data_IF_643418080649
#
_entry.id   IF_643418080649
#
_cell.length_a   1.000
_cell.length_b   1.000
_cell.length_c   1.000
_cell.angle_alpha   90.00
_cell.angle_beta   90.00
_cell.angle_gamma   90.00
#
_symmetry.space_group_name_H-M   'P 1'
#
loop_
_entity.id
_entity.type
_entity.pdbx_description
1 polymer ?
#
# COMPACT_ATOMS: atom_id res chain seq x y z
N UNK A 1 2.28 34.31 9.14
CA UNK A 1 3.27 33.54 8.14
C UNK A 1 1.88 32.97 6.78
N UNK A 2 2.11 33.07 5.81
CA UNK A 2 1.29 32.69 4.30
C UNK A 2 2.14 31.52 3.81
N UNK A 3 1.37 30.15 4.46
CA UNK A 3 1.92 28.48 3.42
C UNK A 3 0.96 28.95 1.85
N UNK A 4 1.77 27.58 1.73
CA UNK A 4 1.31 27.19 -0.16
C UNK A 4 0.19 26.97 -0.01
N UNK A 5 -0.73 27.58 -0.58
CA UNK A 5 -2.59 27.04 -0.74
C UNK A 5 -2.66 25.89 -1.24
N UNK A 6 -1.67 24.66 -1.94
CA UNK A 6 -1.81 23.52 -2.10
C UNK A 6 -1.91 22.73 -0.84
N UNK A 7 -1.72 22.78 -0.13
CA UNK A 7 -1.39 22.49 1.43
C UNK A 7 -2.57 22.52 2.44
N UNK A 8 -3.24 23.71 2.24
CA UNK A 8 -4.34 24.07 2.80
C UNK A 8 -5.70 22.60 2.73
N UNK A 9 -5.89 21.97 2.04
CA UNK A 9 -6.72 20.40 1.73
C UNK A 9 -5.92 19.70 2.04
N UNK A 10 -5.01 19.73 2.94
CA UNK A 10 -4.38 18.41 3.25
C UNK A 10 -4.06 18.31 4.84
N UNK A 11 -5.60 17.58 5.10
CA UNK A 11 -5.94 17.51 6.34
C UNK A 11 -5.28 16.15 7.56
N UNK A 12 -3.93 16.26 7.90
CA UNK A 12 -3.19 15.48 8.33
C UNK A 12 -3.14 14.82 9.55
N UNK A 13 -4.76 16.03 10.41
CA UNK A 13 -4.86 15.96 11.69
C UNK A 13 -5.56 14.53 12.00
N UNK A 14 -6.42 14.50 11.93
CA UNK A 14 -7.35 13.00 11.81
C UNK A 14 -6.05 11.41 12.09
N UNK A 15 -5.60 11.13 11.00
CA UNK A 15 -4.52 10.02 11.43
C UNK A 15 -3.49 10.19 11.62
N UNK A 16 -2.95 11.39 12.33
CA UNK A 16 -1.95 11.64 13.27
C UNK A 16 -2.57 11.38 14.46
N UNK A 17 -3.89 11.96 14.79
CA UNK A 17 -4.35 11.75 16.17
C UNK A 17 -4.64 10.13 16.81
N UNK A 18 -4.80 9.50 15.41
CA UNK A 18 -4.84 7.86 15.21
C UNK A 18 -4.03 7.30 15.54
N UNK A 19 -2.71 7.47 15.03
CA UNK A 19 -1.29 7.08 15.08
C UNK A 19 -0.81 7.45 16.17
N UNK A 20 -0.75 8.85 16.81
CA UNK A 20 -0.44 9.32 18.22
C UNK A 20 -0.99 8.56 19.49
N UNK A 21 -2.10 7.59 19.05
CA UNK A 21 -2.49 6.81 19.90
C UNK A 21 -2.07 5.45 20.40
N UNK A 22 -1.72 4.84 19.00
CA UNK A 22 -0.69 3.64 18.70
C UNK A 22 0.07 3.19 19.89
N UNK A 23 1.14 4.41 19.96
CA UNK A 23 2.21 4.16 21.13
C UNK A 23 2.14 4.46 22.38
N UNK A 24 0.67 4.21 22.66
CA UNK A 24 0.21 4.84 24.27
C UNK A 24 0.33 3.27 25.16
N UNK A 25 1.32 3.20 26.34
CA UNK A 25 1.50 1.76 27.49
C UNK A 25 0.12 1.53 27.73
N UNK A 26 -0.69 0.32 27.21
CA UNK A 26 -1.71 -0.63 27.30
C UNK A 26 -2.63 -0.63 26.12
N UNK A 27 -2.66 0.39 25.10
CA UNK A 27 -3.32 0.49 24.35
C UNK A 27 -3.13 -1.19 23.01
N UNK A 28 -4.51 -1.31 22.56
CA UNK A 28 -4.10 -2.35 21.63
C UNK A 28 -4.57 -1.73 20.51
N UNK A 29 -3.54 -1.98 19.49
CA UNK A 29 -3.39 -1.42 17.90
C UNK A 29 -3.71 -2.04 16.78
N UNK A 30 -4.70 -2.07 16.05
CA UNK A 30 -5.45 -2.62 14.87
C UNK A 30 -5.33 -1.62 13.88
N UNK A 31 -5.07 -0.32 14.37
CA UNK A 31 -5.19 1.05 13.59
C UNK A 31 -3.78 1.39 12.31
N UNK A 32 -2.64 0.48 12.92
CA UNK A 32 -1.21 0.85 12.13
C UNK A 32 -1.47 -0.35 10.65
N UNK A 33 -0.42 0.24 9.15
CA UNK A 33 -0.77 -0.64 8.32
C UNK A 33 0.93 -1.20 8.39
N UNK A 34 1.79 -1.36 9.40
CA UNK A 34 3.18 -1.94 9.49
C UNK A 34 3.20 -3.15 9.59
N UNK A 35 4.38 -3.67 9.02
CA UNK A 35 4.37 -5.63 9.61
C UNK A 35 4.93 -5.64 10.78
N UNK A 36 4.78 -6.49 11.52
CA UNK A 36 5.71 -7.30 12.84
C UNK A 36 6.74 -6.57 13.13
N UNK A 37 7.38 -6.29 14.31
CA UNK A 37 9.06 -5.85 14.26
C UNK A 37 9.34 -7.27 14.69
N UNK A 38 8.73 -8.42 14.93
CA UNK A 38 9.00 -9.86 15.09
C UNK A 38 9.74 -10.21 13.82
N UNK A 39 9.30 -9.76 12.82
CA UNK A 39 9.11 -10.18 11.29
C UNK A 39 10.67 -9.28 10.63
N UNK A 40 11.16 -8.46 11.30
CA UNK A 40 12.24 -7.79 10.82
C UNK A 40 13.69 -9.30 10.84
N UNK A 41 14.21 -8.92 9.60
CA UNK A 41 15.07 -10.23 9.71
C UNK A 41 16.66 -9.26 10.36
N UNK A 42 16.35 -8.83 11.20
CA UNK A 42 17.21 -7.92 11.96
C UNK A 42 18.95 -8.10 12.45
N UNK A 43 19.54 -9.29 12.32
CA UNK A 43 20.60 -10.20 12.48
C UNK A 43 21.14 -10.58 11.17
N UNK A 44 20.80 -11.24 9.96
CA UNK A 44 20.85 -10.60 8.28
C UNK A 44 21.18 -9.39 8.29
N UNK A 45 20.60 -8.68 8.37
CA UNK A 45 20.56 -6.89 8.33
C UNK A 45 22.00 -6.45 8.72
N UNK A 46 21.51 -6.75 9.87
CA UNK A 46 23.25 -6.45 10.38
C UNK A 46 24.46 -6.53 10.11
N UNK A 47 24.78 -7.95 9.72
CA UNK A 47 26.17 -8.74 9.59
C UNK A 47 26.02 -8.32 7.91
N UNK A 48 25.08 -8.02 7.56
CA UNK A 48 25.00 -7.03 5.91
C UNK A 48 25.81 -6.18 5.68
N UNK A 49 24.78 -5.27 6.63
CA UNK A 49 25.48 -3.61 6.96
C UNK A 49 26.73 -3.65 7.32
N UNK A 50 27.45 -4.39 8.01
CA UNK A 50 28.77 -4.75 8.48
C UNK A 50 29.71 -5.01 7.48
N UNK A 51 29.64 -5.78 6.48
CA UNK A 51 30.04 -6.76 5.60
C UNK A 51 30.17 -5.41 4.89
N UNK A 52 29.05 -5.04 3.76
CA UNK A 52 28.71 -3.76 3.33
C UNK A 52 29.96 -2.54 3.37
N UNK A 53 29.72 -1.77 4.67
CA UNK A 53 29.98 -0.59 5.12
C UNK A 53 31.78 -1.23 5.53
N UNK A 54 32.05 -2.48 5.88
CA UNK A 54 33.81 -2.60 5.66
C UNK A 54 34.52 -2.83 4.14
N UNK A 55 33.80 -3.42 3.54
CA UNK A 55 34.25 -3.73 2.06
C UNK A 55 33.74 -2.65 1.02
N UNK A 56 33.09 -2.11 1.44
CA UNK A 56 32.58 -0.74 0.29
C UNK A 56 32.41 0.61 0.72
N UNK A 57 32.83 0.61 2.11
CA UNK A 57 32.21 1.61 2.83
C UNK A 57 32.30 3.20 1.92
N UNK A 58 33.77 3.37 1.29
CA UNK A 58 33.80 4.45 0.75
C UNK A 58 33.07 5.03 -0.17
N UNK A 59 32.43 3.79 -1.89
CA UNK A 59 31.97 3.59 -2.67
C UNK A 59 30.12 4.08 -2.09
N UNK A 60 29.76 3.34 -1.05
CA UNK A 60 28.56 3.02 -0.43
C UNK A 60 27.80 4.62 0.42
N UNK A 61 28.69 5.05 1.06
CA UNK A 61 28.67 6.47 1.91
C UNK A 61 29.04 7.69 0.78
N UNK A 62 29.68 7.18 -0.33
CA UNK A 62 29.38 8.33 -1.27
C UNK A 62 28.17 8.58 -1.76
N UNK A 63 27.83 9.81 -2.94
CA UNK A 63 26.72 10.05 -3.71
C UNK A 63 26.44 8.75 -4.82
N UNK A 64 25.12 8.40 -5.04
CA UNK A 64 25.17 7.66 -6.29
C UNK A 64 24.13 8.49 -7.52
N UNK A 65 23.92 7.29 -8.36
CA UNK A 65 22.84 8.03 -9.68
C UNK A 65 21.13 7.62 -9.06
N UNK A 66 20.51 8.33 -9.29
CA UNK A 66 19.28 8.81 -9.46
C UNK A 66 18.39 7.67 -9.57
N UNK A 67 18.95 7.04 -11.09
CA UNK A 67 18.11 5.87 -11.40
C UNK A 67 18.17 4.56 -10.32
N UNK A 68 19.08 4.40 -9.12
CA UNK A 68 19.78 3.77 -8.11
C UNK A 68 20.76 2.74 -8.87
N UNK A 69 21.24 1.85 -8.17
CA UNK A 69 22.15 1.05 -7.91
C UNK A 69 21.66 -0.32 -9.23
N UNK A 70 22.75 -0.44 -10.00
CA UNK A 70 22.72 -1.63 -11.37
C UNK A 70 22.20 -3.18 -10.95
N UNK A 71 22.63 -3.48 -10.13
CA UNK A 71 22.69 -4.79 -9.59
C UNK A 71 20.88 -5.11 -9.10
N UNK A 72 20.45 -3.96 -7.58
CA UNK A 72 19.55 -3.66 -7.53
C UNK A 72 18.26 -4.15 -8.33
N UNK A 73 18.59 -2.75 -9.65
CA UNK A 73 17.44 -3.00 -11.03
C UNK A 73 17.67 -4.26 -11.46
N UNK A 74 18.41 -5.08 -11.50
CA UNK A 74 18.87 -6.45 -11.79
C UNK A 74 17.53 -7.44 -11.01
N UNK A 75 17.66 -7.06 -9.95
CA UNK A 75 17.09 -8.03 -8.67
C UNK A 75 15.14 -7.60 -8.46
N UNK A 76 14.99 -6.09 -9.28
CA UNK A 76 13.84 -5.71 -9.50
C UNK A 76 13.12 -6.22 -10.79
N UNK A 77 14.68 -6.61 -12.02
CA UNK A 77 13.57 -6.95 -13.36
C UNK A 77 13.06 -8.55 -13.04
N UNK A 78 14.28 -9.56 -12.55
CA UNK A 78 13.76 -10.69 -11.74
C UNK A 78 12.90 -11.19 -11.44
N UNK A 79 12.06 -10.34 -9.77
CA UNK A 79 11.12 -10.34 -9.25
C UNK A 79 9.97 -9.68 -10.19
N UNK A 80 10.03 -8.85 -10.82
CA UNK A 80 8.98 -9.08 -11.52
C UNK A 80 8.89 -9.88 -12.53
N UNK A 81 9.98 -10.29 -13.56
CA UNK A 81 9.84 -11.23 -14.30
C UNK A 81 9.46 -12.33 -13.46
N UNK A 82 9.24 -12.85 -12.42
CA UNK A 82 8.51 -14.32 -11.58
C UNK A 82 7.21 -14.04 -11.78
N UNK A 83 6.83 -12.55 -11.74
CA UNK A 83 5.06 -11.98 -11.88
C UNK A 83 4.39 -11.78 -13.15
N UNK A 84 5.41 -12.15 -14.54
CA UNK A 84 5.18 -12.32 -15.82
C UNK A 84 5.16 -11.03 -16.44
N UNK A 85 5.75 -9.81 -15.58
CA UNK A 85 6.45 -8.61 -16.36
C UNK A 85 7.77 -8.02 -16.93
N UNK A 86 7.84 -8.58 -17.97
CA UNK A 86 9.11 -8.39 -18.99
C UNK A 86 9.76 -6.82 -18.53
N UNK A 87 10.81 -7.11 -18.37
CA UNK A 87 11.55 -5.29 -17.74
C UNK A 87 12.78 -5.47 -18.43
N UNK A 88 13.62 -3.86 -18.78
CA UNK A 88 14.76 -3.60 -19.21
C UNK A 88 15.14 -2.73 -18.21
N UNK A 89 16.58 -2.30 -17.66
CA UNK A 89 17.54 -2.03 -17.33
C UNK A 89 16.37 -0.22 -16.89
N UNK A 90 16.48 0.01 -18.66
CA UNK A 90 16.01 1.52 -18.77
C UNK A 90 14.31 1.97 -18.22
N UNK A 91 13.67 0.54 -17.65
CA UNK A 91 12.03 0.63 -17.58
C UNK A 91 12.40 0.63 -15.92
N UNK A 92 13.34 0.84 -14.87
CA UNK A 92 13.10 0.53 -13.95
C UNK A 92 13.93 1.79 -13.03
N UNK A 93 13.64 2.28 -12.06
CA UNK A 93 14.19 3.57 -11.15
C UNK A 93 13.99 2.79 -9.69
N UNK A 94 14.87 3.11 -9.02
CA UNK A 94 14.73 2.63 -7.60
C UNK A 94 14.58 4.11 -6.77
N UNK A 95 13.14 3.91 -5.92
CA UNK A 95 12.37 4.51 -5.29
C UNK A 95 12.44 4.80 -3.51
N UNK A 96 12.25 5.86 -3.43
CA UNK A 96 12.66 6.25 -1.34
C UNK A 96 11.18 5.05 -0.98
N UNK A 97 10.92 4.05 -1.52
CA UNK A 97 9.95 2.83 -1.36
C UNK A 97 8.59 3.51 -1.85
N UNK A 98 7.30 3.06 -2.35
CA UNK A 98 6.43 2.74 -3.48
C UNK A 98 5.99 4.36 -3.17
N UNK A 99 5.63 4.84 -1.70
CA UNK A 99 5.29 6.03 -2.02
C UNK A 99 6.18 7.21 -2.35
N UNK A 100 7.30 6.77 -2.67
CA UNK A 100 7.73 7.98 -3.58
C UNK A 100 7.57 7.97 -5.20
N UNK A 101 7.19 6.76 -5.45
CA UNK A 101 6.88 6.02 -6.70
C UNK A 101 5.04 6.92 -6.75
N UNK A 102 4.50 7.16 -6.17
CA UNK A 102 3.10 7.63 -5.69
C UNK A 102 3.53 9.03 -5.81
N UNK A 103 4.46 9.94 -5.55
CA UNK A 103 4.62 11.55 -5.39
C UNK A 103 5.10 11.75 -6.84
N UNK A 104 6.30 10.93 -7.62
CA UNK A 104 6.55 10.70 -8.64
C UNK A 104 6.16 11.05 -10.26
N UNK A 105 4.70 9.84 -9.98
CA UNK A 105 3.53 9.70 -10.82
C UNK A 105 2.30 11.35 -10.77
N UNK A 106 2.23 11.62 -9.39
CA UNK A 106 1.30 12.97 -8.94
C UNK A 106 2.20 13.96 -9.82
N UNK A 107 3.66 14.15 -9.40
CA UNK A 107 4.47 15.15 -9.93
C UNK A 107 4.98 15.07 -11.21
N UNK A 108 4.53 14.35 -12.22
CA UNK A 108 5.28 14.19 -13.77
C UNK A 108 3.67 14.18 -14.40
N UNK A 109 3.01 13.45 -14.10
CA UNK A 109 1.63 13.58 -14.49
C UNK A 109 0.15 14.79 -14.70
N UNK A 110 0.39 15.24 -13.44
CA UNK A 110 -1.10 16.13 -12.72
C UNK A 110 -0.44 17.59 -12.65
N UNK A 111 -1.67 18.51 -13.24
CA UNK A 111 -1.36 19.84 -13.32
C UNK A 111 -2.55 20.00 -12.15
N UNK A 112 -2.51 21.56 -11.49
CA UNK A 112 -3.86 21.58 -10.29
C UNK A 112 -4.85 21.37 -10.97
N UNK A 113 -5.85 20.90 -10.42
CA UNK A 113 -7.21 20.87 -11.15
C UNK A 113 -7.33 19.50 -12.30
N UNK A 114 -6.42 18.66 -13.04
CA UNK A 114 -6.32 17.64 -13.54
C UNK A 114 -7.07 16.71 -12.33
N UNK A 115 -8.31 15.45 -12.74
CA UNK A 115 -9.05 14.55 -12.27
C UNK A 115 -7.91 13.12 -12.27
N UNK A 116 -7.54 12.67 -11.25
CA UNK A 116 -7.09 10.88 -11.05
C UNK A 116 -8.81 10.45 -10.78
N UNK A 117 -8.61 9.16 -11.03
CA UNK A 117 -9.80 7.96 -10.41
C UNK A 117 -8.51 7.59 -9.56
N UNK A 118 -9.28 7.24 -8.39
CA UNK A 118 -8.68 5.90 -7.44
C UNK A 118 -9.96 5.13 -6.99
N UNK A 119 -9.93 4.00 -6.37
CA UNK A 119 -10.36 2.84 -5.81
C UNK A 119 -11.22 3.59 -4.61
N UNK A 120 -12.71 3.52 -4.71
CA UNK A 120 -13.66 4.24 -3.33
C UNK A 120 -14.21 2.26 -2.71
N UNK A 121 -13.22 2.52 -1.37
CA UNK A 121 -12.03 3.64 -0.90
C UNK A 121 -10.78 2.78 -1.09
N UNK A 122 -9.26 3.29 -1.03
CA UNK A 122 -8.01 3.54 -1.51
C UNK A 122 -7.19 4.27 -0.18
N UNK A 123 -5.98 4.10 -0.22
CA UNK A 123 -4.73 4.08 0.39
C UNK A 123 -5.08 5.84 0.84
N UNK A 124 -5.05 5.95 2.12
CA UNK A 124 -4.96 7.33 2.43
C UNK A 124 -3.65 7.85 2.31
N UNK A 125 -2.48 7.21 2.15
CA UNK A 125 -1.19 8.04 1.77
C UNK A 125 -1.19 8.25 0.10
N UNK A 126 -1.59 7.66 -0.76
CA UNK A 126 -2.10 7.88 -1.87
C UNK A 126 -3.04 9.20 -1.41
N UNK A 127 -4.15 9.12 -1.64
CA UNK A 127 -5.29 10.25 -1.45
C UNK A 127 -4.51 11.66 -0.77
N UNK A 128 -3.52 11.96 0.35
CA UNK A 128 -3.01 13.36 0.58
C UNK A 128 -1.80 13.13 -0.62
N UNK A 129 -1.33 12.41 -1.18
CA UNK A 129 -0.19 12.45 -2.14
C UNK A 129 -0.67 13.68 -3.04
N UNK A 130 -1.83 12.88 -3.77
CA UNK A 130 -2.61 13.82 -5.00
C UNK A 130 -3.58 14.83 -4.39
N UNK A 131 -3.54 15.24 -3.36
CA UNK A 131 -4.16 16.42 -2.81
C UNK A 131 -2.93 17.42 -2.50
N UNK A 132 -1.74 16.92 -2.10
CA UNK A 132 -0.69 18.09 -2.66
C UNK A 132 -0.39 18.57 -3.61
N UNK A 133 -0.59 17.96 -5.03
CA UNK A 133 -0.99 18.39 -6.20
C UNK A 133 -2.07 19.02 -6.82
N UNK A 134 -2.78 19.33 -5.85
CA UNK A 134 -3.95 19.83 -6.41
C UNK A 134 -4.89 19.05 -7.27
N UNK A 135 -5.25 17.22 -7.20
CA UNK A 135 -6.06 17.04 -8.02
C UNK A 135 -6.82 16.71 -8.00
N UNK A 136 -8.13 16.31 -8.68
CA UNK A 136 -9.57 16.16 -8.42
C UNK A 136 -9.40 14.81 -8.30
N UNK A 137 -9.42 14.29 -6.91
CA UNK A 137 -9.64 12.66 -7.00
C UNK A 137 -11.03 12.60 -7.22
N UNK A 138 -11.31 10.94 -8.11
CA UNK A 138 -12.83 10.86 -8.09
C UNK A 138 -12.86 9.62 -7.87
N UNK A 139 -13.86 8.64 -6.96
CA UNK A 139 -13.61 7.10 -6.29
C UNK A 139 -14.37 6.84 -7.67
N UNK A 140 -13.83 5.61 -7.80
CA UNK A 140 -14.71 4.33 -8.59
C UNK A 140 -15.18 2.96 -7.68
N UNK A 141 -16.22 2.82 -7.98
CA UNK A 141 -16.99 1.78 -6.87
C UNK A 141 -16.08 0.71 -6.58
N UNK A 142 -16.13 0.02 -6.06
CA UNK A 142 -15.71 -1.34 -5.58
C UNK A 142 -16.76 -2.56 -4.88
N UNK A 143 -16.66 -3.74 -5.65
CA UNK A 143 -17.35 -4.51 -5.19
C UNK A 143 -16.11 -5.60 -4.26
N UNK A 144 -16.58 -7.23 -4.05
CA UNK A 144 -15.73 -8.11 -3.42
C UNK A 144 -14.60 -8.98 -4.96
N UNK A 145 -15.03 -8.33 -5.96
CA UNK A 145 -13.80 -8.33 -7.00
C UNK A 145 -13.01 -7.32 -7.41
N UNK A 146 -12.80 -6.55 -6.63
CA UNK A 146 -12.47 -5.45 -6.70
C UNK A 146 -12.74 -4.21 -7.23
N UNK A 147 -11.99 -3.06 -8.15
CA UNK A 147 -12.81 -2.09 -8.75
C UNK A 147 -13.91 -2.20 -9.45
N UNK A 148 -15.03 -1.65 -9.91
CA UNK A 148 -15.76 -2.13 -11.07
C UNK A 148 -15.80 -1.30 -11.95
N UNK A 149 -15.62 -2.50 -13.17
CA UNK A 149 -15.22 -1.70 -14.42
C UNK A 149 -16.43 -0.98 -14.94
N UNK A 150 -17.56 -1.06 -14.90
CA UNK A 150 -18.71 -0.34 -15.70
C UNK A 150 -18.46 1.13 -15.00
N UNK A 151 -18.88 1.69 -13.66
CA UNK A 151 -18.26 2.74 -13.14
C UNK A 151 -16.87 3.31 -14.12
N UNK A 152 -16.16 2.69 -13.67
CA UNK A 152 -14.19 2.94 -14.12
C UNK A 152 -15.01 3.59 -15.61
N UNK A 153 -14.89 2.67 -16.48
CA UNK A 153 -15.57 3.32 -17.94
C UNK A 153 -16.20 4.31 -17.98
N UNK A 154 -17.46 4.27 -17.40
CA UNK A 154 -18.40 5.65 -17.03
C UNK A 154 -17.95 6.73 -16.69
N UNK A 155 -16.52 6.71 -15.84
CA UNK A 155 -16.03 7.39 -15.11
C UNK A 155 -14.30 7.94 -16.07
N UNK A 156 -13.68 7.09 -16.79
CA UNK A 156 -12.99 7.68 -18.04
C UNK A 156 -13.80 8.25 -19.03
N UNK A 157 -14.70 7.85 -19.53
CA UNK A 157 -15.76 8.87 -20.95
C UNK A 157 -16.02 10.08 -19.86
N UNK A 158 -16.28 10.31 -18.92
CA UNK A 158 -16.36 11.89 -18.21
C UNK A 158 -15.73 12.61 -17.73
N UNK A 159 -14.66 11.67 -17.36
CA UNK A 159 -13.44 12.75 -16.51
C UNK A 159 -12.16 12.76 -17.32
N UNK A 160 -11.99 12.50 -18.33
CA UNK A 160 -10.37 12.00 -19.09
C UNK A 160 -9.35 12.41 -17.95
N UNK A 161 -9.48 11.01 -17.11
CA UNK A 161 -8.42 11.78 -15.99
C UNK A 161 -7.37 11.44 -16.07
N UNK A 162 -5.58 12.06 -15.80
CA UNK A 162 -4.39 11.30 -16.38
C UNK A 162 -4.02 9.81 -15.89
N UNK A 163 -4.54 9.53 -14.45
CA UNK A 163 -4.40 8.02 -14.46
C UNK A 163 -5.13 7.69 -13.61
N UNK A 164 -5.32 6.25 -13.43
CA UNK A 164 -5.85 5.50 -12.75
C UNK A 164 -5.57 5.14 -11.39
N UNK A 165 -5.63 5.15 -9.96
CA UNK A 165 -4.81 4.68 -9.68
C UNK A 165 -5.33 3.81 -8.83
N UNK A 166 -5.03 2.04 -8.36
CA UNK A 166 -5.29 1.34 -8.09
C UNK A 166 -4.37 0.21 -7.34
N UNK A 167 -4.64 -0.39 -6.25
CA UNK A 167 -3.87 -1.38 -5.33
C UNK A 167 -4.78 -2.91 -5.40
N UNK A 168 -3.99 -3.45 -6.86
CA UNK A 168 -5.09 -4.74 -7.82
C UNK A 168 -4.99 -6.11 -6.69
N UNK A 169 -4.25 -6.24 -5.39
CA UNK A 169 -3.49 -7.59 -4.91
C UNK A 169 -3.68 -7.16 -3.35
N UNK A 170 -4.86 -7.26 -2.63
CA UNK A 170 -4.61 -7.69 -1.09
C UNK A 170 -5.16 -5.73 -0.85
N UNK A 171 -5.48 -5.14 -1.50
CA UNK A 171 -6.04 -3.67 -1.37
C UNK A 171 -6.17 -2.74 0.06
N UNK A 172 -5.35 -2.15 0.25
CA UNK A 172 -5.25 -1.39 1.49
C UNK A 172 -6.49 -0.61 0.94
N UNK A 173 -7.64 -0.31 1.64
CA UNK A 173 -7.77 -0.72 3.46
C UNK A 173 -9.01 -2.49 3.16
N UNK A 174 -9.48 -2.21 1.98
CA UNK A 174 -10.13 -3.99 2.25
C UNK A 174 -9.78 -5.09 2.19
N UNK A 175 -8.54 -4.86 2.10
CA UNK A 175 -8.05 -6.92 1.73
C UNK A 175 -8.35 -7.34 0.34
N UNK A 176 -9.30 -7.04 -0.43
CA UNK A 176 -9.81 -7.61 -1.51
C UNK A 176 -8.80 -7.94 -2.71
N UNK A 177 -8.66 -8.76 -3.44
CA UNK A 177 -7.81 -8.57 -4.04
C UNK A 177 -8.91 -9.01 -6.20
N UNK A 178 -8.23 -7.46 -6.77
CA UNK A 178 -9.50 -7.71 -7.77
C UNK A 178 -8.74 -8.65 -8.90
N UNK A 179 -10.23 -9.23 -9.53
CA UNK A 179 -10.39 -10.99 -10.20
C UNK A 179 -9.45 -10.44 -11.59
N UNK A 180 -8.86 -11.73 -12.04
CA UNK A 180 -8.35 -11.67 -13.35
C UNK A 180 -8.85 -11.03 -14.61
N UNK A 181 -10.37 -11.00 -14.70
CA UNK A 181 -11.00 -10.34 -15.84
C UNK A 181 -11.58 -8.98 -15.65
N UNK A 182 -11.42 -8.39 -14.99
CA UNK A 182 -10.96 -7.07 -14.02
C UNK A 182 -10.03 -6.54 -14.41
N UNK A 183 -8.65 -7.06 -13.98
CA UNK A 183 -7.80 -6.91 -14.62
C UNK A 183 -7.77 -6.62 -15.86
N UNK A 184 -7.44 -7.68 -16.94
CA UNK A 184 -7.93 -7.26 -18.41
C UNK A 184 -8.64 -6.52 -18.97
N UNK A 185 -9.57 -6.12 -18.20
CA UNK A 185 -10.86 -5.38 -18.81
C UNK A 185 -10.14 -3.94 -18.20
N UNK A 186 -9.63 -3.64 -16.95
CA UNK A 186 -8.78 -2.25 -16.83
C UNK A 186 -7.84 -1.65 -17.61
N UNK A 187 -6.96 -2.62 -17.92
CA UNK A 187 -6.08 -2.56 -18.73
C UNK A 187 -6.59 -2.25 -20.78
N UNK A 188 -7.80 -2.82 -20.46
CA UNK A 188 -8.08 -2.84 -22.15
C UNK A 188 -9.20 -1.39 -21.85
N UNK A 189 -9.53 -1.38 -20.90
CA UNK A 189 -10.51 0.39 -20.90
C UNK A 189 -9.33 1.53 -20.83
N UNK A 190 -8.29 1.22 -20.10
CA UNK A 190 -7.17 2.39 -20.23
C UNK A 190 -6.96 2.45 -21.06
N UNK A 191 -6.15 1.54 -21.94
CA UNK A 191 -5.47 1.59 -23.43
C UNK A 191 -6.45 2.17 -24.46
N UNK A 192 -7.80 2.35 -24.29
CA UNK A 192 -8.41 2.38 -25.61
C UNK A 192 -8.98 4.25 -25.22
N UNK A 193 -8.86 4.78 -23.94
CA UNK A 193 -8.67 5.73 -23.17
C UNK A 193 -7.47 6.40 -23.16
N UNK A 194 -6.52 5.91 -23.62
CA UNK A 194 -4.89 6.71 -23.50
C UNK A 194 -4.80 6.60 -22.18
N UNK A 195 -5.90 6.64 -20.91
CA UNK A 195 -4.63 6.41 -19.62
C UNK A 195 -4.16 5.86 -18.89
N UNK A 196 -3.02 6.57 -18.30
CA UNK A 196 -2.20 5.95 -17.68
C UNK A 196 -2.69 5.37 -16.25
N UNK A 197 -2.03 3.32 -15.89
CA UNK A 197 -2.73 2.65 -14.98
C UNK A 197 -1.39 3.18 -13.88
N UNK A 198 -1.70 3.54 -12.76
CA UNK A 198 -0.77 3.81 -11.25
C UNK A 198 -1.01 2.08 -10.40
N UNK A 199 -0.31 1.49 -10.72
CA UNK A 199 -0.29 -0.21 -10.16
C UNK A 199 0.26 -0.12 -9.07
N UNK A 200 -0.17 0.13 -7.97
CA UNK A 200 0.83 0.14 -6.74
C UNK A 200 0.59 -1.43 -5.66
N UNK A 201 1.34 -2.06 -5.98
CA UNK A 201 1.43 -4.06 -5.42
C UNK A 201 2.41 -3.87 -4.54
N UNK A 202 2.36 -3.14 -3.27
CA UNK A 202 3.32 -3.61 -2.07
C UNK A 202 2.86 -4.93 -0.65
N UNK A 203 2.13 -5.67 -1.42
CA UNK A 203 1.61 -7.18 -1.12
C UNK A 203 1.46 -8.22 -1.50
N UNK A 204 2.20 -8.05 -2.94
CA UNK A 204 1.43 -9.75 -3.71
C UNK A 204 2.54 -10.80 -3.08
N UNK A 205 3.64 -10.03 -2.34
CA UNK A 205 4.15 -11.31 -2.06
C UNK A 205 3.67 -12.13 -0.76
N UNK A 206 2.62 -11.30 -0.10
CA UNK A 206 2.31 -11.47 1.36
C UNK A 206 0.78 -12.19 1.01
N UNK A 207 0.93 -13.44 0.38
CA UNK A 207 -0.15 -13.82 0.14
C UNK A 207 -0.22 -15.66 0.79
N UNK A 208 -1.64 -15.87 1.60
CA UNK A 208 -1.81 -17.13 2.50
C UNK A 208 -2.31 -18.24 1.85
N UNK A 209 -3.08 -17.60 0.77
CA UNK A 209 -4.20 -18.76 0.50
C UNK A 209 -4.75 -18.53 -1.27
N UNK A 210 -5.04 -19.27 -1.96
CA UNK A 210 -5.14 -19.15 -3.17
C UNK A 210 -4.16 -18.99 -4.30
N UNK A 211 -4.45 -18.66 -5.17
CA UNK A 211 -3.24 -18.68 -6.65
C UNK A 211 -3.15 -17.22 -6.62
N UNK A 212 -1.36 -16.94 -6.77
CA UNK A 212 -1.60 -15.38 -7.79
C UNK A 212 -2.14 -15.19 -8.15
N UNK A 213 -2.69 -13.64 -8.42
CA UNK A 213 -3.16 -13.38 -10.12
C UNK A 213 -2.48 -12.38 -10.52
N UNK A 214 -1.94 -12.21 -11.99
CA UNK A 214 -1.20 -11.72 -12.75
C UNK A 214 -1.04 -9.88 -12.44
N UNK A 215 -0.23 -9.39 -12.64
CA UNK A 215 -0.32 -8.09 -12.60
C UNK A 215 -0.85 -7.18 -13.80
N UNK A 216 -1.44 -6.13 -13.65
CA UNK A 216 -2.25 -5.48 -14.29
C UNK A 216 -1.29 -5.18 -15.56
N UNK A 217 0.06 -4.68 -15.13
CA UNK A 217 1.28 -4.30 -16.02
C UNK A 217 1.63 -5.52 -16.84
N UNK A 218 1.13 -7.06 -16.46
CA UNK A 218 1.64 -8.02 -17.38
C UNK A 218 0.93 -8.20 -18.18
N UNK A 219 -0.59 -7.57 -18.48
CA UNK A 219 -1.83 -8.01 -18.96
C UNK A 219 -1.59 -6.77 -20.02
N UNK A 220 -0.95 -5.75 -19.71
CA UNK A 220 -1.45 -4.49 -20.96
C UNK A 220 -0.25 -4.58 -21.70
N UNK A 221 -0.08 -4.39 -22.84
CA UNK A 221 0.36 -4.17 -24.28
C UNK A 221 1.14 -2.58 -24.86
N UNK A 222 0.20 -1.86 -23.95
CA UNK A 222 -0.44 -0.52 -24.24
C UNK A 222 0.43 0.32 -23.87
N UNK A 223 1.90 -0.01 -23.24
CA UNK A 223 2.79 0.72 -22.04
C UNK A 223 2.47 1.56 -21.11
N UNK A 224 1.04 1.88 -21.07
CA UNK A 224 0.67 2.75 -20.18
C UNK A 224 0.43 2.48 -18.84
N UNK A 225 1.29 1.05 -18.11
CA UNK A 225 1.02 1.43 -16.47
C UNK A 225 2.52 0.71 -16.39
N UNK A 226 2.56 1.95 -14.86
CA UNK A 226 3.17 2.18 -13.52
C UNK A 226 3.25 1.10 -12.89
N UNK A 227 4.15 0.19 -12.94
CA UNK A 227 3.92 -0.66 -11.59
C UNK A 227 5.07 0.06 -10.43
N UNK A 228 4.46 0.33 -9.31
CA UNK A 228 5.24 0.08 -7.99
C UNK A 228 5.09 -1.21 -7.36
N UNK A 229 6.73 -1.66 -6.74
CA UNK A 229 6.57 -2.65 -5.92
C UNK A 229 6.98 -1.36 -4.34
N UNK A 230 7.52 -2.39 -3.63
CA UNK A 230 8.35 -2.30 -1.95
C UNK A 230 8.78 -3.38 -1.53
N UNK A 231 9.93 -3.22 -1.00
CA UNK A 231 10.25 -4.50 0.21
C UNK A 231 9.94 -3.77 1.59
N UNK A 232 9.03 -2.82 1.61
CA UNK A 232 8.76 -2.29 3.38
C UNK A 232 8.07 -3.41 3.77
N UNK A 233 7.30 -4.87 3.47
CA UNK A 233 6.55 -5.43 3.66
C UNK A 233 7.17 -7.02 3.52
N UNK A 234 8.23 -7.05 3.13
CA UNK A 234 8.57 -8.35 3.20
C UNK A 234 10.30 -8.31 3.53
N UNK A 235 10.72 -7.01 3.77
CA UNK A 235 11.67 -7.27 4.10
C UNK A 235 12.32 -6.32 5.67
N UNK A 236 12.20 -4.98 5.64
CA UNK A 236 12.13 -3.57 5.92
C UNK A 236 11.07 -2.33 6.13
N UNK A 237 9.82 -1.53 6.89
CA UNK A 237 9.78 0.00 6.18
C UNK A 237 10.73 0.47 6.55
N UNK A 238 11.98 0.54 7.17
CA UNK A 238 12.61 1.58 7.86
C UNK A 238 13.90 1.63 6.70
N UNK A 239 14.35 0.56 5.85
CA UNK A 239 15.29 0.88 4.76
C UNK A 239 14.57 2.02 3.64
N UNK A 240 13.18 1.69 3.28
CA UNK A 240 12.90 3.06 2.40
C UNK A 240 13.33 2.73 0.94
N UNK A 241 13.28 1.25 0.51
CA UNK A 241 13.27 1.04 -0.60
C UNK A 241 11.85 0.69 -1.49
N UNK A 242 11.93 0.67 -2.46
CA UNK A 242 11.20 0.23 -3.62
C UNK A 242 11.49 0.67 -4.77
N UNK A 243 10.63 0.24 -6.03
CA UNK A 243 10.86 0.81 -7.31
C UNK A 243 9.81 0.72 -8.33
N UNK A 244 9.56 1.74 -9.13
CA UNK A 244 8.86 1.87 -10.50
C UNK A 244 9.34 1.13 -11.83
N UNK A 245 8.04 0.40 -12.52
CA UNK A 245 8.56 -0.33 -13.82
C UNK A 245 7.80 0.08 -14.33
N UNK A 246 7.84 1.09 -15.73
CA UNK A 246 6.87 1.99 -16.89
C UNK A 246 7.87 1.99 -18.25
N UNK A 247 7.17 2.55 -18.54
CA UNK A 247 7.76 3.07 -19.74
C UNK A 247 9.08 3.54 -19.84
N UNK A 248 9.88 3.96 -20.75
CA UNK A 248 11.20 4.37 -20.71
C UNK A 248 11.37 6.48 -20.48
N UNK A 249 10.06 6.53 -21.45
CA UNK A 249 9.58 7.81 -21.19
C UNK A 249 9.51 8.20 -20.00
N UNK A 250 8.25 7.93 -19.47
CA UNK A 250 8.00 7.79 -18.21
C UNK A 250 9.05 7.88 -17.11
N UNK A 251 9.89 6.67 -16.85
CA UNK A 251 11.00 6.67 -16.22
C UNK A 251 12.18 7.77 -16.19
N UNK A 252 12.20 8.39 -17.54
CA UNK A 252 12.86 9.77 -17.52
C UNK A 252 12.94 10.78 -16.97
N UNK A 253 11.30 10.65 -17.22
CA UNK A 253 10.61 12.22 -16.17
C UNK A 253 10.72 11.77 -14.76
N UNK A 254 10.18 10.71 -13.99
CA UNK A 254 11.03 10.35 -12.72
C UNK A 254 12.18 10.41 -12.64
N UNK A 255 13.25 10.38 -13.18
CA UNK A 255 14.73 10.50 -13.26
C UNK A 255 14.67 11.81 -12.73
N UNK A 256 13.98 12.55 -13.36
CA UNK A 256 14.23 14.26 -13.24
C UNK A 256 13.74 14.40 -12.24
N UNK A 257 12.02 14.43 -11.99
CA UNK A 257 11.75 14.51 -10.80
C UNK A 257 11.95 14.35 -9.27
N UNK A 258 12.82 12.78 -9.58
CA UNK A 258 13.51 12.37 -8.17
C UNK A 258 14.57 13.69 -7.85
N UNK A 259 15.67 13.63 -8.63
CA UNK A 259 16.71 14.87 -8.87
C UNK A 259 16.86 16.01 -8.15
N UNK A 260 15.32 16.50 -8.01
CA UNK A 260 14.72 17.93 -7.35
C UNK A 260 14.37 17.24 -6.04
N UNK A 261 14.01 16.17 -5.56
CA UNK A 261 13.39 15.73 -4.40
C UNK A 261 14.20 15.01 -3.54
N UNK A 262 15.18 14.17 -3.56
CA UNK A 262 16.33 13.14 -2.72
C UNK A 262 17.31 13.02 -3.80
N UNK A 263 17.46 13.16 -4.77
CA UNK A 263 18.72 12.64 -5.85
C UNK A 263 18.75 11.64 -5.93
N UNK A 264 18.95 10.31 -4.64
CA UNK A 264 18.92 8.98 -4.96
C UNK A 264 18.37 8.01 -3.55
N UNK A 265 18.05 7.23 -3.60
CA UNK A 265 17.75 6.52 -2.73
C UNK A 265 18.59 6.20 -1.67
N UNK A 266 18.69 6.12 -0.97
CA UNK A 266 20.31 5.74 0.31
C UNK A 266 20.47 5.05 -0.23
N UNK A 267 22.02 4.74 -0.91
CA UNK A 267 23.32 4.13 -1.42
C UNK A 267 23.14 2.86 -0.35
N UNK A 268 23.14 2.43 0.79
CA UNK A 268 23.55 1.63 2.03
C UNK A 268 22.35 1.30 2.01
N UNK A 269 21.08 1.49 1.89
CA UNK A 269 19.46 0.76 2.41
C UNK A 269 19.77 -0.12 0.78
N UNK A 270 19.82 0.18 -0.44
CA UNK A 270 20.26 -0.21 -1.58
C UNK A 270 20.50 -1.49 -1.84
N UNK A 271 22.04 -1.73 -0.98
CA UNK A 271 23.01 -2.31 -1.50
C UNK A 271 22.60 -3.65 0.09
N UNK A 272 21.57 -3.34 1.23
CA UNK A 272 21.54 -4.11 1.99
C UNK A 272 20.28 -4.67 1.66
N UNK A 273 19.32 -4.49 0.57
CA UNK A 273 18.05 -4.98 -0.03
C UNK A 273 18.58 -5.97 -0.93
N UNK A 274 19.95 -5.54 -1.88
CA UNK A 274 20.25 -6.39 -2.76
C UNK A 274 20.64 -7.43 -2.43
N UNK A 275 21.54 -7.40 -1.21
CA UNK A 275 22.04 -8.60 -1.01
C UNK A 275 21.70 -9.38 -0.15
N UNK A 276 20.72 -8.73 0.91
CA UNK A 276 19.77 -9.75 1.06
C UNK A 276 18.87 -10.25 0.36
N UNK A 277 18.57 -10.07 -0.86
CA UNK A 277 17.47 -10.32 -1.55
C UNK A 277 18.16 -11.91 -2.55
N UNK A 278 19.36 -11.52 -2.36
CA UNK A 278 20.48 -12.93 -2.66
C UNK A 278 21.36 -13.57 -2.21
N UNK A 279 21.09 -13.61 -0.68
CA UNK A 279 21.48 -14.37 0.20
C UNK A 279 20.89 -15.79 0.48
N UNK A 280 19.70 -16.15 -0.62
CA UNK A 280 19.13 -17.62 -0.36
C UNK A 280 17.87 -17.30 0.95
N UNK A 281 17.98 -16.56 1.69
CA UNK A 281 17.18 -16.60 3.09
C UNK A 281 15.60 -15.94 2.64
N UNK A 282 15.78 -14.90 1.56
CA UNK A 282 14.82 -14.16 1.48
C UNK A 282 13.18 -14.69 1.30
N UNK A 283 13.17 -15.83 0.44
CA UNK A 283 11.79 -16.73 -0.04
C UNK A 283 12.05 -17.19 1.60
N UNK A 284 12.32 -18.47 2.08
CA UNK A 284 12.13 -18.99 3.92
C UNK A 284 11.75 -18.08 4.32
N UNK A 285 12.16 -16.50 4.18
CA UNK A 285 11.65 -15.30 5.28
C UNK A 285 10.39 -14.94 4.61
N UNK A 286 9.73 -14.73 3.76
CA UNK A 286 8.83 -14.51 3.34
C UNK A 286 7.39 -15.40 3.57
N UNK A 287 8.18 -17.03 3.20
CA UNK A 287 7.22 -17.94 3.63
C UNK A 287 7.05 -18.17 4.94
N UNK A 288 7.95 -17.66 6.08
CA UNK A 288 7.65 -17.74 7.54
C UNK A 288 6.59 -16.25 8.10
N UNK A 289 6.69 -15.53 7.59
CA UNK A 289 6.30 -14.19 7.51
C UNK A 289 4.50 -14.45 6.88
N UNK A 290 4.44 -15.03 5.95
CA UNK A 290 3.35 -15.28 5.42
C UNK A 290 2.55 -16.48 6.58
N UNK A 291 3.23 -17.49 6.63
CA UNK A 291 2.69 -18.45 8.45
C UNK A 291 2.38 -17.85 9.29
N UNK A 292 3.25 -16.76 9.60
CA UNK A 292 2.49 -16.02 10.67
C UNK A 292 1.59 -15.23 11.01
N UNK A 293 1.38 -14.59 9.71
CA UNK A 293 0.20 -13.37 9.47
C UNK A 293 -0.70 -14.14 9.18
N UNK A 294 -0.99 -15.38 8.54
CA UNK A 294 -2.12 -16.59 8.29
C UNK A 294 -2.66 -16.25 9.18
N UNK A 295 -1.71 -16.89 10.52
CA UNK A 295 -2.49 -17.73 11.65
C UNK A 295 -3.12 -16.55 12.42
N UNK A 296 -2.54 -15.70 12.41
CA UNK A 296 -2.54 -13.74 13.23
C UNK A 296 -4.56 -13.40 12.29
N UNK A 297 -4.35 -13.71 11.15
CA UNK A 297 -5.25 -13.37 10.56
C UNK A 297 -7.05 -14.39 10.59
N UNK A 298 -6.26 -15.74 10.76
CA UNK A 298 -7.56 -16.32 11.25
C UNK A 298 -7.82 -16.47 12.17
N UNK A 299 -6.90 -15.82 13.53
CA UNK A 299 -7.49 -15.93 14.52
C UNK A 299 -8.06 -14.61 15.00
N UNK A 300 -7.99 -13.37 13.74
CA UNK A 300 -9.21 -12.44 14.07
C UNK A 300 -10.34 -12.63 13.07
N UNK A 301 -10.42 -13.24 12.50
CA UNK A 301 -11.65 -13.72 11.54
C UNK A 301 -12.33 -14.47 12.54
N UNK A 302 -11.62 -15.42 13.65
CA UNK A 302 -12.33 -16.57 14.05
C UNK A 302 -13.46 -15.87 15.34
N UNK A 303 -12.56 -14.64 16.03
CA UNK A 303 -13.01 -13.12 16.65
C UNK A 303 -14.50 -12.34 16.07
N UNK A 304 -14.13 -12.32 14.98
CA UNK A 304 -15.31 -11.88 14.12
C UNK A 304 -16.09 -12.74 14.09
N UNK A 305 -16.69 -13.87 13.38
CA UNK A 305 -17.48 -14.74 13.13
C UNK A 305 -17.80 -14.92 14.39
N UNK A 306 -17.71 -14.41 15.93
CA UNK A 306 -18.58 -14.14 16.90
C UNK A 306 -19.43 -12.74 17.26
N UNK A 307 -18.71 -11.88 16.43
CA UNK A 307 -19.66 -10.51 16.12
C UNK A 307 -21.79 -10.55 15.84
N UNK A 308 -21.98 -9.08 16.64
CA UNK A 308 -23.51 -9.12 16.43
C UNK A 308 -23.87 -9.56 14.68
N UNK A 309 -25.24 -9.95 14.78
CA UNK A 309 -25.85 -9.82 13.42
C UNK A 309 -25.85 -8.70 12.34
N UNK A 310 -25.67 -8.86 10.93
CA UNK A 310 -25.65 -7.26 10.67
C UNK A 310 -24.56 -6.62 10.35
N UNK A 311 -23.34 -7.37 10.56
CA UNK A 311 -22.06 -7.05 10.60
C UNK A 311 -21.06 -7.83 9.33
N UNK A 312 -20.96 -7.37 8.73
CA UNK A 312 -19.75 -8.12 7.31
C UNK A 312 -18.25 -7.70 7.84
N UNK A 313 -17.60 -8.66 7.08
CA UNK A 313 -16.39 -7.90 7.17
C UNK A 313 -15.79 -8.78 5.83
N UNK A 314 -14.72 -8.64 5.35
CA UNK A 314 -13.77 -9.34 4.34
C UNK A 314 -13.57 -10.76 4.16
N UNK A 315 -12.92 -11.48 3.27
CA UNK A 315 -11.89 -12.57 3.74
C UNK A 315 -10.78 -12.59 2.73
N UNK A 316 -9.92 -12.07 3.39
CA UNK A 316 -8.73 -11.58 2.56
C UNK A 316 -7.77 -12.96 2.29
N UNK A 317 -7.36 -13.17 1.14
CA UNK A 317 -6.09 -14.26 1.21
C UNK A 317 -4.86 -14.03 1.26
N UNK A 318 -4.80 -12.90 1.89
CA UNK A 318 -3.43 -12.14 1.95
C UNK A 318 -3.46 -10.96 2.57
N UNK A 319 -1.90 -10.31 2.66
CA UNK A 319 -1.86 -8.76 2.76
C UNK A 319 -2.18 -8.42 4.56
N UNK A 320 -2.26 -7.44 5.12
CA UNK A 320 -2.22 -6.47 6.48
C UNK A 320 -4.52 -6.71 7.45
N UNK A 321 -4.99 -6.62 6.14
CA UNK A 321 -6.09 -5.74 6.69
C UNK A 321 -7.21 -6.55 6.40
N UNK A 322 -8.26 -6.62 7.39
CA UNK A 322 -9.44 -6.65 7.23
C UNK A 322 -10.33 -5.25 7.42
N UNK A 323 -11.58 -5.12 6.03
CA UNK A 323 -12.25 -4.57 6.09
C UNK A 323 -13.33 -5.02 6.75
N UNK A 324 -14.29 -4.35 7.90
CA UNK A 324 -15.26 -4.40 8.41
C UNK A 324 -16.28 -3.28 8.02
N UNK A 325 -18.06 -3.98 7.92
CA UNK A 325 -18.83 -3.10 7.69
C UNK A 325 -19.87 -3.20 8.72
N UNK A 326 -20.18 -2.39 9.57
CA UNK A 326 -21.61 -2.28 10.55
C UNK A 326 -22.70 -1.74 10.07
N UNK A 327 -23.61 -1.99 10.61
CA UNK A 327 -24.80 -1.69 10.29
C UNK A 327 -25.20 -0.22 9.95
N UNK A 328 -26.01 0.46 8.93
CA UNK A 328 -25.92 1.32 8.32
C UNK A 328 -26.33 2.34 9.37
N UNK A 329 -26.98 1.93 10.39
CA UNK A 329 -27.49 2.89 11.52
C UNK A 329 -25.97 3.42 12.45
N UNK A 330 -25.03 2.83 12.64
CA UNK A 330 -24.25 2.68 13.10
C UNK A 330 -22.68 3.93 12.65
N UNK A 331 -22.18 4.25 13.44
CA UNK A 331 -20.91 5.35 13.02
C UNK A 331 -19.65 4.92 13.63
N UNK A 332 -18.75 4.59 12.59
CA UNK A 332 -17.40 3.98 13.44
C UNK A 332 -16.59 5.10 13.87
N UNK A 333 -16.58 6.47 13.05
CA UNK A 333 -16.15 7.67 13.56
C UNK A 333 -16.38 7.93 15.07
N UNK A 334 -17.93 8.15 15.10
CA UNK A 334 -18.45 8.31 16.65
C UNK A 334 -17.99 7.15 17.33
N UNK A 335 -17.71 6.25 17.33
CA UNK A 335 -17.83 4.88 18.16
C UNK A 335 -16.13 4.75 18.41
N UNK A 336 -15.23 5.36 17.80
CA UNK A 336 -13.48 5.46 17.95
C UNK A 336 -13.21 5.71 19.15
N UNK A 337 -13.84 7.08 19.88
CA UNK A 337 -13.29 7.27 20.86
C UNK A 337 -13.41 6.99 22.03
N UNK A 338 -15.07 5.98 22.34
CA UNK A 338 -15.47 4.82 23.06
C UNK A 338 -14.49 3.54 23.14
N UNK A 339 -13.99 3.48 21.86
CA UNK A 339 -12.99 2.13 21.53
C UNK A 339 -11.42 2.42 22.44
N UNK A 340 -11.30 3.70 21.83
CA UNK A 340 -9.96 4.03 22.72
C UNK A 340 -10.06 4.12 23.96
N UNK A 341 -11.30 4.63 24.50
CA UNK A 341 -10.81 4.52 25.73
C UNK A 341 -11.18 3.35 26.81
N UNK A 342 -11.68 2.46 26.11
CA UNK A 342 -11.79 1.14 26.13
C UNK A 342 -10.40 0.61 26.07
N UNK A 343 -9.79 0.41 25.56
CA UNK A 343 -7.79 0.30 25.31
C UNK A 343 -7.80 -0.44 23.61
N UNK A 344 -9.19 0.10 22.77
CA UNK A 344 -8.37 -0.21 21.40
C UNK A 344 -8.78 0.34 20.35
N UNK A 345 -7.75 0.22 19.57
CA UNK A 345 -7.80 1.32 18.64
C UNK A 345 -7.63 0.67 16.85
N UNK A 346 -8.47 1.43 16.28
CA UNK A 346 -9.10 1.44 14.33
C UNK A 346 -8.61 2.29 13.77
N UNK A 347 -8.76 2.38 12.49
CA UNK A 347 -8.89 3.44 11.64
C UNK A 347 -10.40 3.20 11.41
N UNK A 348 -11.01 4.69 11.57
CA UNK A 348 -12.50 4.30 10.86
C UNK A 348 -12.16 4.40 9.37
N UNK A 349 -13.40 4.22 8.91
CA UNK A 349 -13.22 3.93 7.26
C UNK A 349 -13.22 5.31 6.04
N UNK A 350 -14.23 6.09 6.80
CA UNK A 350 -14.42 7.41 6.07
C UNK A 350 -13.18 7.96 5.49
N UNK A 351 -11.96 8.06 6.08
CA UNK A 351 -10.71 8.52 5.71
C UNK A 351 -10.07 8.08 4.65
N UNK A 352 -11.07 6.27 4.08
CA UNK A 352 -9.96 5.86 3.39
C UNK A 352 -11.25 6.33 1.88
N UNK A 353 -11.98 6.98 1.87
CA UNK A 353 -13.16 7.47 0.35
C UNK A 353 -12.54 9.06 0.28
N UNK A 354 -12.28 8.55 -1.00
CA UNK A 354 -12.19 10.04 -1.73
C UNK A 354 -12.76 11.57 -1.67
N UNK A 355 -14.40 10.90 -1.60
CA UNK A 355 -15.11 11.77 -1.16
C UNK A 355 -15.84 11.76 0.40
N UNK A 356 -15.31 10.91 1.11
CA UNK A 356 -16.23 10.52 2.41
C UNK A 356 -16.89 10.08 2.50
N UNK A 357 -17.77 9.91 3.62
CA UNK A 357 -18.59 9.35 3.98
C UNK A 357 -18.54 7.71 4.20
N UNK A 358 -19.61 6.87 4.13
CA UNK A 358 -19.61 5.09 4.34
C UNK A 358 -18.83 4.99 5.76
N UNK A 359 -19.33 6.19 7.01
CA UNK A 359 -19.29 6.12 8.52
C UNK A 359 -19.62 4.75 9.41
N UNK A 360 -19.88 3.80 8.51
CA UNK A 360 -20.30 2.54 9.20
C UNK A 360 -19.77 1.30 8.87
N UNK A 361 -18.35 2.00 8.61
CA UNK A 361 -17.04 1.06 7.81
C UNK A 361 -15.86 0.98 9.24
N UNK A 362 -14.89 0.35 8.83
CA UNK A 362 -13.94 0.74 10.01
C UNK A 362 -12.62 -0.10 9.42
N UNK A 363 -11.18 0.04 9.37
CA UNK A 363 -9.93 -0.99 8.87
C UNK A 363 -9.28 -1.32 9.97
N UNK A 364 -9.16 -3.04 10.31
CA UNK A 364 -8.74 -3.85 11.38
C UNK A 364 -7.20 -3.91 10.85
N UNK A 365 -6.09 -3.89 11.13
CA UNK A 365 -4.55 -4.92 11.27
C UNK A 365 -4.68 -5.85 11.62
N UNK A 366 -4.11 -7.19 11.67
CA UNK A 366 -3.66 -8.31 11.73
C UNK A 366 -2.29 -8.65 12.41
N UNK A 367 -1.65 -7.91 11.31
CA UNK A 367 -0.04 -7.89 11.23
C UNK A 367 0.67 -8.02 13.18
N UNK A 368 0.47 -6.94 13.37
CA UNK A 368 1.42 -5.78 14.58
C UNK A 368 0.94 -6.66 16.11
N UNK A 369 -0.23 -6.78 15.95
CA UNK A 369 -1.04 -7.78 17.32
C UNK A 369 -0.41 -9.22 17.72
N UNK A 370 0.13 -9.08 18.67
CA UNK A 370 0.11 -10.31 19.40
C UNK A 370 -1.01 -11.64 19.38
N UNK A 371 -1.45 -12.46 19.57
CA UNK A 371 -2.28 -13.58 19.45
C UNK A 371 -3.39 -12.77 20.40
N UNK A 372 -2.45 -12.89 21.75
CA UNK A 372 -3.41 -12.38 23.10
C UNK A 372 -3.51 -10.89 22.95
N UNK A 373 -2.97 -10.25 22.40
CA UNK A 373 -3.40 -8.65 21.77
C UNK A 373 -5.21 -8.87 20.78
N UNK A 374 -4.74 -9.70 20.03
CA UNK A 374 -6.27 -9.75 19.22
C UNK A 374 -6.92 -10.59 19.78
N UNK A 375 -7.03 -11.44 20.80
CA UNK A 375 -8.03 -12.41 21.58
C UNK A 375 -8.95 -11.38 21.98
N UNK A 376 -8.08 -10.56 23.19
CA UNK A 376 -8.59 -8.99 24.19
C UNK A 376 -9.03 -8.36 23.25
N UNK A 377 -8.12 -7.71 22.35
CA UNK A 377 -8.97 -6.19 21.90
C UNK A 377 -9.90 -6.97 20.58
N UNK A 378 -10.11 -7.84 20.44
CA UNK A 378 -10.91 -8.09 19.26
C UNK A 378 -12.23 -8.46 20.36
N UNK A 379 -12.36 -8.82 21.42
CA UNK A 379 -13.59 -9.13 22.70
C UNK A 379 -13.56 -7.27 23.19
N UNK A 380 -13.09 -6.55 23.45
CA UNK A 380 -13.39 -5.46 23.52
C UNK A 380 -14.38 -4.71 22.73
N UNK A 381 -13.62 -4.61 21.17
CA UNK A 381 -14.06 -4.40 19.89
C UNK A 381 -15.57 -4.92 20.36
N UNK A 382 -15.35 -5.69 20.20
CA UNK A 382 -17.35 -6.65 19.95
C UNK A 382 -18.13 -6.04 21.36
N UNK A 383 -17.34 -6.01 22.64
CA UNK A 383 -18.22 -5.27 23.53
C UNK A 383 -18.87 -3.92 23.49
N UNK A 384 -18.04 -3.13 22.86
CA UNK A 384 -17.96 -1.75 22.63
C UNK A 384 -19.39 -1.16 21.43
N UNK A 385 -19.21 -2.43 20.32
CA UNK A 385 -20.22 -2.52 19.22
C UNK A 385 -21.57 -2.57 19.74
N UNK A 386 -21.58 -3.99 20.25
CA UNK A 386 -22.75 -4.11 21.14
C UNK A 386 -24.07 -3.10 21.98
N UNK A 387 -22.85 -2.12 22.56
CA UNK A 387 -23.55 -1.47 23.44
C UNK A 387 -23.81 -0.40 22.07
N UNK A 388 -23.44 -0.39 21.28
CA UNK A 388 -23.64 1.16 20.58
C UNK A 388 -25.00 0.70 19.33
N UNK A 389 -25.03 -1.00 19.20
CA UNK A 389 -26.29 -0.82 18.65
C UNK A 389 -27.68 -0.70 18.85
#
# INVERSE_FOLDING_TARGET
MEFAKRLDNVTGSAIRAIFALIGQPGMISFAGGNPAPESFPKEEIAAIAQELIREKGSHILQYGGTPGISRLKETVIEMVGKRGISAKPEEVIITSGATQGIGLAAKTLVNPGDVILAESPTFIGALQTFLTYQAQIKGVEMDDEGMNMDDLEKKLKQYRPKFVYTIPTFQNPTGRTMSLERRKKMAELCALHGVIILEDDPYCDLRYSGQPVPPIKSLSEAGNVIYLLSFSKIISPGLRVGAAVADPRIIEKYNIAKQGEDLHTANLSQEIVEAYMHSGKAEAHIETICAQYRDKRDAMIAKLQGFPKGISYTKTDGGLFIWVTLPESMNATKMFKQCVDAGVAYVPGTHFFPQGGHDNTLRLNFSMASFEQIDKGMDILKGVIEKSM
#
